data_IF_875126700163
#
_entry.id   IF_875126700163
#
_cell.length_a   1.000
_cell.length_b   1.000
_cell.length_c   1.000
_cell.angle_alpha   90.00
_cell.angle_beta   90.00
_cell.angle_gamma   90.00
#
_symmetry.space_group_name_H-M   'P 1'
#
loop_
_entity.id
_entity.type
_entity.pdbx_description
1 polymer ?
#
# COMPACT_ATOMS: atom_id res chain seq x y z
N UNK A 1 17.01 2.83 5.96
CA UNK A 1 17.40 2.14 5.02
C UNK A 1 17.11 0.33 5.19
N UNK A 2 18.09 0.17 6.18
CA UNK A 2 18.46 -1.53 6.17
C UNK A 2 16.71 -2.66 5.70
N UNK A 3 15.71 -1.52 6.67
CA UNK A 3 14.42 -2.72 6.05
C UNK A 3 13.89 -2.31 4.76
N UNK A 4 14.00 -1.56 3.98
CA UNK A 4 13.81 -1.29 2.62
C UNK A 4 15.04 -2.18 1.69
N UNK A 5 15.90 -2.61 2.01
CA UNK A 5 16.81 -3.25 1.55
C UNK A 5 16.28 -4.44 2.01
N UNK A 6 16.33 -5.30 2.72
CA UNK A 6 15.90 -6.22 2.98
C UNK A 6 14.18 -6.51 2.45
N UNK A 7 13.17 -5.64 2.25
CA UNK A 7 11.90 -5.96 1.80
C UNK A 7 12.66 -6.24 -0.27
N UNK A 8 13.19 -5.15 -0.35
CA UNK A 8 13.54 -5.53 -1.85
C UNK A 8 14.30 -6.88 -2.16
N UNK A 9 15.12 -7.25 -1.22
CA UNK A 9 16.23 -8.16 -1.70
C UNK A 9 15.12 -9.53 -1.32
N UNK A 10 14.05 -9.75 -0.71
CA UNK A 10 12.74 -10.66 -0.51
C UNK A 10 11.98 -10.86 -1.87
N UNK A 11 11.92 -9.78 -2.51
CA UNK A 11 11.02 -9.75 -3.93
C UNK A 11 12.36 -10.17 -5.04
N UNK A 12 13.38 -9.45 -5.25
CA UNK A 12 14.61 -9.80 -6.04
C UNK A 12 15.68 -9.27 -5.59
N UNK A 13 16.79 -10.17 -6.16
CA UNK A 13 18.54 -9.76 -6.19
C UNK A 13 18.59 -8.74 -6.95
N UNK A 14 18.94 -7.59 -6.42
CA UNK A 14 20.27 -7.06 -7.38
C UNK A 14 21.52 -7.13 -7.35
N UNK A 15 22.41 -6.32 -8.36
CA UNK A 15 23.40 -6.41 -8.58
C UNK A 15 24.48 -5.82 -7.49
N UNK A 16 25.42 -5.45 -6.85
CA UNK A 16 25.75 -4.41 -6.09
C UNK A 16 26.08 -3.35 -6.97
N UNK A 17 26.05 -3.37 -8.40
CA UNK A 17 26.51 -1.97 -9.17
C UNK A 17 24.55 -1.23 -9.26
N UNK A 18 23.57 -2.46 -9.16
CA UNK A 18 22.36 -1.52 -9.33
C UNK A 18 21.78 -0.81 -8.05
N UNK A 19 22.37 -2.25 -7.36
CA UNK A 19 21.83 -1.84 -5.76
C UNK A 19 22.21 -0.96 -5.70
N UNK A 20 23.25 -0.45 -5.36
CA UNK A 20 23.89 0.65 -4.85
C UNK A 20 23.29 2.30 -6.03
N UNK A 21 22.73 1.94 -7.33
CA UNK A 21 22.56 3.59 -7.90
C UNK A 21 20.62 3.13 -7.67
N UNK A 22 20.25 1.86 -7.36
CA UNK A 22 19.11 2.07 -6.87
C UNK A 22 18.36 2.64 -5.57
N UNK A 23 19.51 2.37 -4.29
CA UNK A 23 19.32 3.14 -2.85
C UNK A 23 19.29 4.49 -3.32
N UNK A 24 20.13 5.06 -4.02
CA UNK A 24 20.69 6.65 -4.22
C UNK A 24 19.38 7.12 -4.69
N UNK A 25 18.66 6.78 -5.07
CA UNK A 25 17.25 7.70 -5.50
C UNK A 25 16.13 7.63 -4.63
N UNK A 26 16.00 6.89 -3.09
CA UNK A 26 15.29 7.09 -2.43
C UNK A 26 14.95 7.89 -1.68
N UNK A 27 13.53 8.69 -1.45
CA UNK A 27 13.76 9.71 -0.49
C UNK A 27 12.90 9.11 0.80
N UNK A 28 13.71 9.81 1.57
CA UNK A 28 13.01 9.59 3.29
C UNK A 28 12.34 10.69 4.02
N UNK A 29 10.91 10.33 4.22
CA UNK A 29 10.03 11.20 5.13
C UNK A 29 9.65 10.90 5.98
N UNK A 30 9.96 11.92 7.92
CA UNK A 30 9.07 11.78 8.25
C UNK A 30 7.84 12.45 8.63
N UNK A 31 6.48 11.67 8.64
CA UNK A 31 5.31 12.88 8.65
C UNK A 31 4.65 12.40 9.84
N UNK A 32 3.74 13.63 9.98
CA UNK A 32 2.73 13.41 11.25
C UNK A 32 1.55 12.59 10.89
N UNK A 33 1.02 12.42 12.12
CA UNK A 33 -0.64 11.77 11.28
C UNK A 33 -1.31 12.39 10.59
N UNK A 34 -1.97 12.04 9.62
CA UNK A 34 -3.15 12.53 9.14
C UNK A 34 -2.15 13.56 7.74
N UNK A 35 -1.02 12.80 7.20
CA UNK A 35 -0.78 13.50 6.25
C UNK A 35 -0.90 12.91 5.07
N UNK A 36 -1.02 13.57 3.92
CA UNK A 36 -1.68 13.34 2.86
C UNK A 36 0.57 13.05 1.90
N UNK A 37 0.09 11.75 1.48
CA UNK A 37 0.95 11.71 0.77
C UNK A 37 0.82 11.74 -1.16
N UNK A 38 -0.16 11.60 -1.36
CA UNK A 38 -1.15 11.59 -2.25
C UNK A 38 -2.80 12.52 -2.29
N UNK A 39 -2.93 13.09 -2.88
CA UNK A 39 -4.12 13.88 -2.64
C UNK A 39 -5.12 13.55 -3.81
N UNK A 40 -6.50 13.60 -3.74
CA UNK A 40 -7.70 13.25 -5.20
C UNK A 40 -6.91 13.93 -5.82
N UNK A 41 -7.05 13.87 -7.28
CA UNK A 41 -6.65 14.61 -8.90
C UNK A 41 -5.22 14.85 -8.81
N UNK A 42 -4.12 14.70 -7.87
CA UNK A 42 -2.41 15.21 -8.15
C UNK A 42 -2.42 14.08 -8.68
N UNK A 43 -1.07 13.73 -9.78
CA UNK A 43 -0.74 13.06 -9.93
C UNK A 43 0.25 11.98 -8.44
N UNK A 44 0.31 10.52 -8.88
CA UNK A 44 0.69 9.77 -7.66
C UNK A 44 2.31 9.52 -8.36
N UNK A 45 3.44 10.41 -8.02
CA UNK A 45 4.33 10.51 -8.76
C UNK A 45 5.63 9.33 -8.15
N UNK A 46 5.26 8.29 -6.66
CA UNK A 46 6.40 7.78 -6.01
C UNK A 46 5.34 6.22 -5.98
N UNK A 47 6.48 5.34 -5.63
CA UNK A 47 5.97 4.04 -5.13
C UNK A 47 6.68 4.40 -3.80
N UNK A 48 5.73 4.18 -2.68
CA UNK A 48 6.29 4.44 -1.47
C UNK A 48 6.43 2.84 -0.58
N UNK A 49 7.17 2.65 0.41
CA UNK A 49 7.58 1.87 1.27
C UNK A 49 7.41 2.49 2.72
N UNK A 50 6.59 1.98 3.16
CA UNK A 50 6.12 2.21 4.69
C UNK A 50 7.28 1.85 5.59
N UNK A 51 7.99 1.76 6.55
CA UNK A 51 9.47 1.38 7.45
C UNK A 51 8.07 0.82 8.80
N UNK A 52 7.43 1.77 9.09
CA UNK A 52 6.98 1.74 10.54
C UNK A 52 5.98 2.85 10.66
N UNK A 53 4.88 2.50 9.85
CA UNK A 53 3.83 3.06 10.64
C UNK A 53 2.05 2.54 9.89
N UNK A 54 1.10 2.73 9.61
CA UNK A 54 -0.13 3.04 8.47
C UNK A 54 0.16 4.26 7.88
N UNK A 55 -0.49 3.38 6.93
CA UNK A 55 -1.32 4.15 5.80
C UNK A 55 -2.24 3.63 4.90
N UNK A 56 -3.68 4.80 5.07
CA UNK A 56 -4.84 4.64 4.42
C UNK A 56 -4.98 4.36 2.79
N UNK A 57 -5.04 4.00 1.77
CA UNK A 57 -5.37 4.59 0.11
C UNK A 57 -7.15 3.89 0.05
N UNK A 58 -7.82 5.44 0.04
CA UNK A 58 -8.73 5.57 -0.31
C UNK A 58 -9.48 6.23 -1.58
N UNK A 59 -10.83 6.24 -1.14
CA UNK A 59 -11.70 7.30 -2.63
C UNK A 59 -12.99 7.68 -2.05
N UNK A 60 -13.43 8.63 -2.46
CA UNK A 60 -14.85 8.98 -2.34
C UNK A 60 -15.73 8.50 -2.97
N UNK A 61 -17.21 7.82 -3.06
CA UNK A 61 -18.07 7.26 -3.44
C UNK A 61 -19.55 7.74 -3.13
N UNK A 62 -20.18 8.40 -3.51
CA UNK A 62 -21.60 9.14 -3.00
C UNK A 62 -21.63 9.55 -1.45
N UNK A 63 -20.19 10.82 -1.74
CA UNK A 63 -19.79 11.50 -0.39
C UNK A 63 -19.13 10.83 1.00
N UNK A 64 -19.07 9.19 0.75
CA UNK A 64 -18.75 8.46 1.91
C UNK A 64 -17.02 8.09 1.25
N UNK A 65 -16.05 8.22 2.17
CA UNK A 65 -14.91 7.45 2.37
C UNK A 65 -14.97 5.67 2.09
N UNK A 66 -14.37 5.53 0.87
CA UNK A 66 -14.58 4.17 0.92
C UNK A 66 -12.68 3.68 0.41
N UNK A 67 -12.24 2.83 1.60
CA UNK A 67 -11.14 2.37 1.67
C UNK A 67 -10.62 1.37 0.73
N UNK A 68 -9.90 1.38 -0.01
CA UNK A 68 -9.32 0.60 -0.84
C UNK A 68 -7.98 -0.70 -0.60
N UNK A 69 -7.33 0.04 0.54
CA UNK A 69 -5.99 -0.65 0.90
C UNK A 69 -5.49 0.12 2.40
N UNK A 70 -5.21 -0.78 3.05
CA UNK A 70 -4.49 -0.37 4.04
C UNK A 70 -3.11 -0.96 4.18
N UNK A 71 -2.20 -0.21 4.02
CA UNK A 71 -0.66 -0.34 4.38
C UNK A 71 -0.28 0.14 5.84
N UNK A 72 0.78 -1.22 6.13
CA UNK A 72 1.12 -1.39 7.57
C UNK A 72 2.69 -1.73 7.42
N UNK A 73 3.23 -2.01 8.27
CA UNK A 73 4.90 -1.89 8.20
C UNK A 73 5.78 -2.83 7.36
N UNK A 74 6.56 -2.05 6.90
CA UNK A 74 7.06 -2.72 5.83
C UNK A 74 6.39 -3.01 4.49
N UNK A 75 5.72 -2.39 4.29
CA UNK A 75 4.54 -2.79 2.66
C UNK A 75 5.03 -1.40 1.93
N UNK A 76 4.82 -2.02 0.43
CA UNK A 76 5.25 -1.25 -0.48
C UNK A 76 3.68 -0.56 -1.53
N UNK A 77 3.24 0.57 -1.06
CA UNK A 77 2.28 1.05 -1.43
C UNK A 77 2.17 2.05 -2.84
N UNK A 78 0.79 2.38 -3.44
CA UNK A 78 1.03 3.25 -4.44
C UNK A 78 -0.28 3.62 -5.02
N UNK A 79 -0.76 4.88 -5.77
CA UNK A 79 -1.88 4.84 -6.52
C UNK A 79 -1.44 4.25 -8.01
N UNK A 80 -1.80 2.88 -8.26
CA UNK A 80 -1.06 2.36 -9.47
C UNK A 80 -1.58 2.59 -10.54
N UNK A 81 -2.29 3.15 -10.85
CA UNK A 81 -3.12 3.61 -12.42
C UNK A 81 -2.40 5.04 -12.58
N UNK A 82 -2.56 6.32 -11.00
CA UNK A 82 -1.60 7.16 -11.56
C UNK A 82 -0.33 7.39 -11.60
N UNK A 83 0.09 6.24 -10.91
CA UNK A 83 1.60 6.01 -11.11
C UNK A 83 2.17 5.83 -12.71
N UNK A 84 1.61 4.50 -13.35
CA UNK A 84 2.31 3.81 -14.60
C UNK A 84 1.42 4.79 -15.89
N UNK A 85 0.28 5.28 -15.45
CA UNK A 85 -0.71 6.00 -16.71
C UNK A 85 -0.23 7.91 -16.71
N UNK A 86 0.31 8.28 -15.45
CA UNK A 86 0.38 9.57 -15.05
C UNK A 86 -0.43 10.41 -15.36
N UNK A 87 -1.26 10.26 -15.07
CA UNK A 87 -3.09 10.27 -14.71
C UNK A 87 -3.33 11.11 -13.58
N UNK A 88 -4.04 12.08 -13.53
CA UNK A 88 -4.74 12.37 -11.82
C UNK A 88 -5.14 11.68 -11.22
N UNK A 89 -5.09 11.00 -9.89
CA UNK A 89 -5.53 9.95 -8.64
C UNK A 89 -6.64 10.62 -8.59
N UNK A 90 -7.68 9.15 -8.48
CA UNK A 90 -8.97 9.38 -7.68
C UNK A 90 -8.79 8.81 -6.68
N UNK A 91 -7.60 7.82 -6.02
CA UNK A 91 -7.20 7.83 -4.64
C UNK A 91 -6.84 8.58 -4.17
N UNK A 92 -6.47 8.54 -2.44
CA UNK A 92 -6.05 9.38 -1.87
C UNK A 92 -5.14 8.67 -0.75
N UNK A 93 -4.07 8.90 -0.52
CA UNK A 93 -3.22 8.11 0.44
C UNK A 93 -2.69 9.05 1.44
N UNK A 94 -2.61 8.75 2.50
CA UNK A 94 -3.06 9.33 3.72
C UNK A 94 -1.95 8.44 5.15
N UNK A 95 -1.58 8.63 5.52
CA UNK A 95 -0.98 7.82 6.62
C UNK A 95 -2.04 8.59 8.13
N UNK A 96 -2.27 7.68 8.95
CA UNK A 96 -2.98 7.65 9.90
C UNK A 96 -2.47 7.42 11.33
N UNK A 97 -0.97 7.32 11.30
CA UNK A 97 -0.08 7.47 12.20
C UNK A 97 1.11 8.36 12.23
N UNK A 98 1.58 9.20 12.84
CA UNK A 98 3.24 9.29 12.07
C UNK A 98 4.26 8.42 11.59
N UNK A 99 4.81 8.78 10.71
CA UNK A 99 4.92 7.64 9.78
C UNK A 99 6.78 7.97 9.07
N UNK A 100 6.91 7.08 9.01
CA UNK A 100 8.77 7.16 8.31
C UNK A 100 8.36 6.08 7.41
N UNK A 101 8.47 6.86 5.86
CA UNK A 101 8.39 6.36 4.65
C UNK A 101 9.23 6.94 3.59
N UNK A 102 9.24 6.07 2.93
CA UNK A 102 10.37 5.98 1.70
C UNK A 102 9.73 6.44 0.77
N UNK A 103 10.01 6.90 -0.51
CA UNK A 103 9.36 6.61 -1.52
C UNK A 103 10.72 6.66 -3.13
N UNK A 104 10.69 6.22 -4.01
CA UNK A 104 11.22 6.25 -5.04
C UNK A 104 10.55 7.14 -6.03
N UNK A 105 10.69 8.03 -7.12
CA UNK A 105 10.12 8.78 -7.77
C UNK A 105 9.77 7.87 -9.31
N UNK A 106 8.89 7.84 -10.18
CA UNK A 106 8.50 7.18 -10.95
C UNK A 106 10.15 7.62 -12.05
N UNK A 107 10.01 8.70 -12.57
CA UNK A 107 11.14 8.87 -13.33
C UNK A 107 12.26 7.88 -13.20
N UNK A 108 13.07 8.15 -11.54
CA UNK A 108 14.15 8.07 -11.58
C UNK A 108 13.47 5.93 -11.55
N UNK A 109 12.21 5.78 -11.36
CA UNK A 109 12.55 4.13 -11.47
C UNK A 109 12.88 3.68 -12.39
N UNK A 110 11.84 4.11 -13.69
CA UNK A 110 11.83 3.76 -15.27
C UNK A 110 13.01 3.98 -15.32
N UNK A 111 14.02 5.13 -15.73
CA UNK A 111 15.48 5.58 -15.80
C UNK A 111 15.95 3.97 -15.64
N UNK A 112 16.00 3.28 -13.86
CA UNK A 112 16.95 2.87 -13.47
C UNK A 112 16.68 1.52 -14.28
N UNK A 113 14.89 0.60 -14.19
CA UNK A 113 14.73 -0.11 -15.18
C UNK A 113 15.19 -0.77 -16.25
N UNK A 114 15.22 0.95 -17.38
CA UNK A 114 15.80 0.96 -18.38
C UNK A 114 17.26 0.61 -19.02
N UNK A 115 18.13 1.15 -17.80
CA UNK A 115 18.95 1.02 -17.64
C UNK A 115 19.90 -0.61 -17.24
N UNK A 116 19.19 -1.36 -15.81
CA UNK A 116 19.56 -2.36 -14.98
C UNK A 116 18.48 -3.50 -15.49
N UNK A 117 18.69 -4.78 -15.99
CA UNK A 117 17.40 -5.85 -16.46
C UNK A 117 17.08 -6.17 -14.81
N UNK A 118 17.92 -6.06 -13.56
CA UNK A 118 17.61 -6.87 -12.82
C UNK A 118 16.50 -5.91 -11.45
N UNK A 119 16.75 -4.18 -12.16
CA UNK A 119 15.73 -3.42 -11.52
C UNK A 119 14.39 -3.40 -12.25
N UNK A 120 14.25 -4.14 -14.09
CA UNK A 120 13.42 -4.13 -14.59
C UNK A 120 12.42 -5.42 -13.87
N UNK A 121 13.16 -6.49 -13.87
CA UNK A 121 13.05 -7.80 -13.08
C UNK A 121 11.82 -7.42 -11.73
N UNK A 122 12.55 -6.69 -10.85
CA UNK A 122 12.27 -6.22 -9.90
C UNK A 122 11.11 -5.70 -9.51
N UNK A 123 10.57 -4.64 -10.43
CA UNK A 123 9.72 -3.98 -10.98
C UNK A 123 8.58 -4.75 -11.63
N UNK A 124 8.46 -5.81 -12.79
CA UNK A 124 7.86 -7.26 -13.01
C UNK A 124 7.25 -7.39 -11.54
N UNK A 125 8.00 -7.94 -10.77
CA UNK A 125 7.73 -9.00 -9.95
C UNK A 125 6.73 -8.01 -8.77
N UNK A 126 7.18 -6.93 -8.35
CA UNK A 126 6.15 -6.11 -7.43
C UNK A 126 5.04 -5.82 -8.36
N UNK A 127 4.72 -5.91 -9.71
CA UNK A 127 3.83 -5.28 -10.65
C UNK A 127 3.21 -6.59 -10.16
N UNK A 128 3.15 -7.95 -10.27
CA UNK A 128 2.89 -8.98 -10.11
C UNK A 128 2.39 -9.64 -9.88
N UNK A 129 3.14 -9.22 -8.33
CA UNK A 129 2.60 -9.13 -6.60
C UNK A 129 1.21 -8.32 -6.64
N UNK A 130 1.41 -7.30 -6.84
CA UNK A 130 0.27 -6.27 -6.57
C UNK A 130 -1.13 -6.45 -7.61
N UNK A 131 -1.32 -7.15 -8.86
CA UNK A 131 -2.01 -7.85 -9.36
C UNK A 131 -2.64 -9.35 -8.61
N UNK A 132 -1.75 -9.95 -8.25
CA UNK A 132 -2.40 -10.78 -7.76
C UNK A 132 -2.99 -10.88 -6.45
N UNK A 133 -2.74 -9.92 -5.45
CA UNK A 133 -3.05 -9.13 -3.89
C UNK A 133 -4.93 -8.57 -4.77
N UNK A 134 -4.71 -7.67 -5.89
CA UNK A 134 -5.47 -7.19 -6.25
C UNK A 134 -6.53 -9.00 -6.27
N UNK A 135 -6.57 -9.72 -7.18
CA UNK A 135 -7.22 -10.26 -7.47
C UNK A 135 -7.64 -11.63 -6.26
N UNK A 136 -6.78 -11.69 -5.43
CA UNK A 136 -6.87 -12.14 -3.79
C UNK A 136 -8.18 -11.27 -3.56
N UNK A 137 -8.38 -9.77 -3.46
CA UNK A 137 -8.85 -9.14 -2.60
C UNK A 137 -10.46 -9.13 -3.72
N UNK A 138 -10.45 -9.38 -4.69
CA UNK A 138 -11.55 -9.01 -5.47
C UNK A 138 -12.78 -10.54 -5.56
N UNK A 139 -11.62 -11.71 -5.08
CA UNK A 139 -12.16 -13.02 -5.28
C UNK A 139 -12.88 -12.84 -3.52
N UNK A 140 -12.19 -12.65 -2.50
CA UNK A 140 -12.70 -12.37 -0.88
C UNK A 140 -14.18 -11.36 -1.06
N UNK A 141 -13.85 -9.98 -1.57
CA UNK A 141 -15.12 -9.78 -1.66
C UNK A 141 -16.51 -10.42 -1.98
N UNK A 142 -16.27 -10.97 -3.50
CA UNK A 142 -17.45 -11.75 -3.99
C UNK A 142 -17.56 -12.79 -3.40
N UNK A 143 -16.74 -13.61 -2.82
CA UNK A 143 -17.04 -14.73 -2.23
C UNK A 143 -17.16 -14.89 -1.04
N UNK A 144 -16.55 -14.56 -0.17
CA UNK A 144 -16.45 -14.62 1.09
C UNK A 144 -17.22 -14.16 1.85
N UNK A 145 -17.90 -14.26 2.66
CA UNK A 145 -19.32 -13.95 4.00
C UNK A 145 -18.02 -12.62 4.71
N UNK A 146 -18.85 -11.33 5.26
CA UNK A 146 -17.66 -10.43 5.77
C UNK A 146 -17.50 -11.15 7.33
N UNK A 147 -17.52 -12.10 7.69
CA UNK A 147 -17.29 -12.77 8.91
C UNK A 147 -15.87 -13.69 8.10
N UNK A 148 -15.60 -14.19 7.40
CA UNK A 148 -14.82 -14.86 6.64
C UNK A 148 -13.63 -13.98 6.45
N UNK A 149 -14.41 -12.65 5.66
CA UNK A 149 -13.15 -11.74 5.38
C UNK A 149 -12.37 -11.08 6.53
N UNK A 150 -13.53 -10.85 7.93
CA UNK A 150 -13.11 -10.47 8.86
C UNK A 150 -12.04 -11.46 9.36
N UNK A 151 -12.25 -12.73 10.15
CA UNK A 151 -11.12 -14.26 10.37
C UNK A 151 -9.90 -13.93 9.63
N UNK A 152 -10.18 -13.73 8.04
CA UNK A 152 -8.46 -13.81 7.07
C UNK A 152 -7.45 -12.26 7.71
N UNK A 153 -8.75 -11.36 7.61
CA UNK A 153 -7.64 -10.01 8.09
C UNK A 153 -7.08 -10.17 9.30
N UNK A 154 -7.73 -10.74 10.52
CA UNK A 154 -7.26 -10.93 11.76
C UNK A 154 -5.77 -11.86 11.68
N UNK A 155 -5.98 -13.25 11.06
CA UNK A 155 -4.83 -13.82 10.44
C UNK A 155 -3.89 -13.12 10.11
N UNK A 156 -3.95 -12.69 8.79
CA UNK A 156 -3.00 -11.91 8.17
C UNK A 156 -2.34 -10.58 8.53
N UNK A 157 -2.70 -9.87 9.76
CA UNK A 157 -2.86 -8.72 10.21
C UNK A 157 -3.14 -9.16 11.61
N UNK A 158 -2.87 -9.51 12.88
CA UNK A 158 -3.54 -9.18 13.81
C UNK A 158 -3.59 -8.26 14.63
N UNK A 159 -2.21 -7.04 14.05
CA UNK A 159 -1.99 -5.94 15.03
C UNK A 159 -3.06 -4.87 14.50
N UNK A 160 -3.61 -4.90 13.44
CA UNK A 160 -4.59 -4.38 12.47
C UNK A 160 -5.46 -3.33 13.77
N UNK A 161 -6.42 -4.18 14.32
CA UNK A 161 -7.86 -3.53 15.06
C UNK A 161 -6.97 -2.66 16.54
N UNK A 162 -5.85 -2.99 16.55
CA UNK A 162 -4.90 -1.71 17.56
C UNK A 162 -4.75 -0.69 16.96
N UNK A 163 -4.63 -0.86 15.56
CA UNK A 163 -3.89 0.98 14.96
C UNK A 163 -5.17 1.23 13.88
N UNK A 164 -5.65 0.82 13.57
CA UNK A 164 -6.78 1.50 12.53
C UNK A 164 -7.77 1.35 12.78
N UNK A 165 -8.33 2.47 13.17
CA UNK A 165 -10.05 2.54 13.38
C UNK A 165 -10.78 1.77 12.54
N UNK A 166 -11.96 1.46 13.21
CA UNK A 166 -12.97 0.57 12.83
C UNK A 166 -13.68 0.51 11.84
N UNK A 167 -13.91 1.96 11.67
CA UNK A 167 -15.03 2.82 10.49
C UNK A 167 -13.40 2.29 9.41
N UNK A 168 -12.46 2.14 9.33
CA UNK A 168 -11.93 2.00 8.12
C UNK A 168 -11.74 0.43 7.80
N UNK A 169 -11.72 -0.42 8.66
CA UNK A 169 -11.37 -1.42 8.53
C UNK A 169 -12.67 -2.10 8.21
N UNK A 170 -13.87 -1.72 8.65
CA UNK A 170 -14.92 -2.07 8.29
C UNK A 170 -15.06 -1.50 6.85
N UNK A 171 -14.88 -0.38 6.47
CA UNK A 171 -15.31 0.13 5.13
C UNK A 171 -14.16 -0.87 4.00
N UNK A 172 -12.88 -1.05 4.42
CA UNK A 172 -11.88 -2.45 3.74
C UNK A 172 -12.64 -3.72 3.70
N UNK A 173 -13.22 -4.19 4.57
CA UNK A 173 -13.96 -5.12 4.19
C UNK A 173 -15.18 -4.82 3.40
N UNK A 174 -15.73 -3.84 3.22
CA UNK A 174 -16.70 -4.19 2.36
C UNK A 174 -18.41 -4.44 3.49
N UNK A 175 -18.26 -3.49 4.45
CA UNK A 175 -19.48 -4.02 5.55
C UNK A 175 -19.42 -2.65 6.42
N UNK A 176 -20.77 -2.53 7.32
CA UNK A 176 -20.92 -1.20 8.00
C UNK A 176 -20.30 -1.64 8.96
N UNK A 177 -20.10 -0.26 10.10
CA UNK A 177 -19.43 -0.10 11.51
C UNK A 177 -20.47 -1.59 12.19
N UNK A 178 -21.78 -0.88 12.24
CA UNK A 178 -22.55 -2.20 12.92
C UNK A 178 -22.66 -3.41 12.69
N UNK A 179 -22.32 -3.52 11.37
CA UNK A 179 -21.85 -5.22 11.13
C UNK A 179 -20.88 -5.56 11.40
N UNK A 180 -19.31 -5.02 11.21
CA UNK A 180 -18.42 -5.12 11.87
C UNK A 180 -18.67 -5.37 13.56
N UNK A 181 -18.87 -4.43 14.17
CA UNK A 181 -19.44 -4.58 15.30
C UNK A 181 -20.28 -5.93 16.16
N UNK A 182 -21.39 -6.30 15.37
CA UNK A 182 -21.69 -7.90 15.38
C UNK A 182 -21.04 -8.84 15.12
N UNK A 183 -20.03 -8.98 14.30
CA UNK A 183 -19.45 -9.77 13.89
C UNK A 183 -17.99 -10.27 15.28
N UNK A 184 -17.68 -8.76 15.55
CA UNK A 184 -16.57 -9.13 16.55
C UNK A 184 -17.46 -9.77 18.04
N UNK A 185 -18.90 -9.35 18.00
CA UNK A 185 -19.24 -9.64 19.29
C UNK A 185 -20.11 -10.55 19.63
N UNK A 186 -20.18 -11.31 18.68
CA UNK A 186 -20.30 -13.25 18.03
C UNK A 186 -19.19 -14.05 18.26
N UNK A 187 -18.09 -13.36 18.96
CA UNK A 187 -16.89 -14.27 19.74
C UNK A 187 -16.85 -14.20 21.10
#
# INVERSE_FOLDING_TARGET
>A
MDSLQKAIATISALSPESSEAFFQVWKHWSTTKDHFLVREHSISDYIYFIKKSVARIYYYKNDKEVTEWIAMDEQFFLSITSFFERTPSYLIIQTIEPSEVYGIHHNDFMTLAEQYHDIERLLRKMVTRSLILSQVRMVSIQFETAQQRYENLLKNSPQIIQRVPLSYIASFLGVTLETLSRIRSAK
#
